data_IF_653852533521
#
_entry.id   IF_653852533521
#
_cell.length_a   1.000
_cell.length_b   1.000
_cell.length_c   1.000
_cell.angle_alpha   90.00
_cell.angle_beta   90.00
_cell.angle_gamma   90.00
#
_symmetry.space_group_name_H-M   'P 1'
#
loop_
_entity.id
_entity.type
_entity.pdbx_description
1 polymer ?
#
# COMPACT_ATOMS: atom_id res chain seq x y z
N UNK A 1 3.31 -50.03 -24.22
CA UNK A 1 2.24 -49.64 -23.68
C UNK A 1 1.79 -49.64 -22.19
N UNK A 2 2.51 -48.94 -21.54
CA UNK A 2 1.93 -48.81 -20.22
C UNK A 2 1.59 -47.02 -19.55
N UNK A 3 0.20 -47.66 -19.54
CA UNK A 3 -0.19 -45.83 -19.20
C UNK A 3 -0.27 -45.89 -17.24
N UNK A 4 0.50 -45.18 -16.65
CA UNK A 4 0.85 -44.58 -16.02
C UNK A 4 -0.55 -44.03 -15.04
N UNK A 5 -1.71 -44.70 -14.17
CA UNK A 5 -2.22 -44.24 -13.58
C UNK A 5 -1.50 -43.45 -12.28
N UNK A 6 -2.00 -41.68 -12.25
CA UNK A 6 -1.46 -41.37 -11.23
C UNK A 6 -2.45 -40.73 -10.38
N UNK A 7 -2.44 -41.75 -9.73
CA UNK A 7 -2.94 -41.44 -7.89
C UNK A 7 -3.43 -40.27 -7.86
N UNK A 8 -4.09 -39.69 -7.69
CA UNK A 8 -4.75 -38.29 -6.59
C UNK A 8 -4.70 -38.67 -5.32
N UNK A 9 -3.95 -38.18 -4.94
CA UNK A 9 -3.95 -38.05 -3.26
C UNK A 9 -5.17 -37.20 -2.96
N UNK A 10 -6.18 -37.66 -1.90
CA UNK A 10 -7.44 -36.75 -1.44
C UNK A 10 -6.57 -36.10 -0.80
N UNK A 11 -7.07 -34.71 -0.32
CA UNK A 11 -6.89 -33.66 0.40
C UNK A 11 -7.29 -34.19 1.62
N UNK A 12 -6.66 -34.34 2.85
CA UNK A 12 -7.08 -34.41 3.71
C UNK A 12 -7.76 -33.20 4.72
N UNK A 13 -9.39 -33.41 4.39
CA UNK A 13 -10.23 -32.75 5.28
C UNK A 13 -9.84 -32.83 6.74
N UNK A 14 -9.16 -32.13 7.32
CA UNK A 14 -8.98 -32.27 8.97
C UNK A 14 -10.23 -31.57 9.41
N UNK A 15 -11.41 -32.01 9.42
CA UNK A 15 -12.61 -31.85 11.11
C UNK A 15 -12.37 -31.30 11.70
N UNK A 16 -11.77 -29.68 11.71
CA UNK A 16 -11.55 -29.37 12.94
C UNK A 16 -12.92 -28.65 13.12
N UNK A 17 -13.35 -27.98 14.59
CA UNK A 17 -14.71 -26.75 14.79
C UNK A 17 -14.50 -26.38 13.62
N UNK A 18 -15.47 -25.92 12.98
CA UNK A 18 -15.24 -24.91 11.96
C UNK A 18 -14.91 -23.01 12.81
N UNK A 19 -13.85 -22.42 12.36
CA UNK A 19 -13.59 -21.50 13.05
C UNK A 19 -14.71 -20.21 12.84
N UNK A 20 -15.00 -19.98 14.07
CA UNK A 20 -16.29 -18.99 14.09
C UNK A 20 -16.13 -18.03 13.40
N UNK A 21 -16.88 -17.86 12.20
CA UNK A 21 -16.52 -16.62 11.26
C UNK A 21 -16.34 -15.28 11.65
N UNK A 22 -15.60 -14.55 11.44
CA UNK A 22 -15.21 -13.39 12.31
C UNK A 22 -16.53 -12.02 12.20
N UNK A 23 -16.95 -11.87 13.28
CA UNK A 23 -17.59 -11.16 12.93
C UNK A 23 -17.48 -9.24 13.14
N UNK A 24 -17.16 -9.04 11.65
CA UNK A 24 -17.07 -7.81 11.68
C UNK A 24 -17.73 -6.23 12.23
N UNK A 25 -18.66 -6.43 12.63
CA UNK A 25 -19.32 -5.67 13.54
C UNK A 25 -19.24 -5.65 14.99
N UNK A 26 -18.67 -6.82 15.80
CA UNK A 26 -17.96 -6.84 16.87
C UNK A 26 -16.80 -6.32 17.04
N UNK A 27 -16.26 -5.99 16.06
CA UNK A 27 -14.39 -6.14 16.59
C UNK A 27 -14.16 -5.09 17.12
N UNK A 28 -13.71 -4.80 18.02
CA UNK A 28 -13.00 -3.54 18.80
C UNK A 28 -11.75 -3.25 18.01
N UNK A 29 -12.46 -1.91 16.97
CA UNK A 29 -11.27 -1.54 16.35
C UNK A 29 -10.42 -0.07 16.93
N UNK A 30 -10.85 0.09 18.00
CA UNK A 30 -9.86 0.77 18.82
C UNK A 30 -8.52 0.18 19.16
N UNK A 31 -8.92 -0.96 20.02
CA UNK A 31 -7.81 -1.20 20.22
C UNK A 31 -7.19 -1.79 19.12
N UNK A 32 -7.29 -2.38 18.14
CA UNK A 32 -6.47 -2.66 16.71
C UNK A 32 -5.98 -1.37 16.13
N UNK A 33 -6.45 -0.26 15.77
CA UNK A 33 -5.77 0.61 15.09
C UNK A 33 -4.62 1.06 16.64
N UNK A 34 -5.09 0.93 18.17
CA UNK A 34 -4.27 1.24 18.97
C UNK A 34 -2.66 0.41 18.83
N UNK A 35 -3.09 -0.82 18.09
CA UNK A 35 -2.11 -1.99 18.28
C UNK A 35 -1.13 -1.31 17.08
N UNK A 36 -1.47 -1.22 15.90
CA UNK A 36 -0.79 -0.54 14.79
C UNK A 36 -0.21 0.54 14.94
N UNK A 37 -0.33 1.35 15.74
CA UNK A 37 -0.13 2.76 16.07
C UNK A 37 1.22 2.62 17.05
N UNK A 38 0.89 2.06 17.60
CA UNK A 38 1.90 1.36 18.53
C UNK A 38 3.43 0.86 18.06
N UNK A 39 2.83 -0.06 17.44
CA UNK A 39 4.13 -0.38 16.30
C UNK A 39 4.75 0.37 15.65
N UNK A 40 3.60 1.21 14.70
CA UNK A 40 4.56 2.13 14.19
C UNK A 40 5.36 3.20 14.39
N UNK A 41 5.36 3.54 15.63
CA UNK A 41 5.69 4.12 16.24
C UNK A 41 6.91 3.92 16.70
N UNK A 42 6.76 2.57 17.51
CA UNK A 42 8.29 1.70 17.86
C UNK A 42 9.24 1.40 16.72
N UNK A 43 8.73 0.99 15.39
CA UNK A 43 9.48 1.32 13.93
C UNK A 43 10.22 2.87 13.54
N UNK A 44 9.20 3.40 14.00
CA UNK A 44 9.15 5.13 13.97
C UNK A 44 10.60 5.36 15.09
N UNK A 45 10.94 4.94 15.77
CA UNK A 45 11.62 5.49 17.21
C UNK A 45 12.91 4.40 16.71
N UNK A 46 13.09 3.46 16.48
CA UNK A 46 13.71 2.36 16.23
C UNK A 46 14.84 2.71 15.14
N UNK A 47 14.34 3.21 13.65
CA UNK A 47 14.60 3.60 12.46
C UNK A 47 15.80 5.07 13.49
N UNK A 48 15.13 5.77 13.96
CA UNK A 48 15.84 7.11 14.56
C UNK A 48 16.78 6.84 15.14
N UNK A 49 16.75 5.54 15.87
CA UNK A 49 17.96 5.30 17.28
C UNK A 49 19.00 4.05 16.23
N UNK A 50 18.53 4.04 14.57
CA UNK A 50 19.43 3.59 13.89
C UNK A 50 19.75 2.00 14.22
N UNK A 51 18.62 1.32 14.88
CA UNK A 51 18.69 0.15 15.41
C UNK A 51 18.00 -0.90 14.41
N UNK A 52 18.66 -1.30 13.30
CA UNK A 52 18.13 -1.67 11.96
C UNK A 52 17.54 -3.33 12.30
N UNK A 53 18.52 -4.05 13.17
CA UNK A 53 17.71 -5.31 13.43
C UNK A 53 16.44 -5.40 14.13
N UNK A 54 16.46 -3.86 14.64
CA UNK A 54 14.87 -4.11 15.37
C UNK A 54 14.00 -3.33 14.36
N UNK A 55 14.43 -2.78 14.11
CA UNK A 55 13.43 -2.29 12.50
C UNK A 55 13.13 -3.08 12.09
N UNK A 56 13.71 -3.97 11.39
CA UNK A 56 13.44 -5.58 10.56
C UNK A 56 12.56 -6.57 11.57
N UNK A 57 12.78 -6.27 12.57
CA UNK A 57 11.75 -7.36 13.23
C UNK A 57 10.26 -6.64 13.75
N UNK A 58 10.37 -5.67 14.06
CA UNK A 58 9.30 -4.78 14.13
C UNK A 58 8.06 -5.11 12.73
N UNK A 59 8.85 -4.53 11.56
CA UNK A 59 8.33 -5.03 10.57
C UNK A 59 7.70 -6.21 10.26
N UNK A 60 8.90 -7.08 10.60
CA UNK A 60 8.40 -8.41 10.41
C UNK A 60 7.15 -8.67 11.74
N UNK A 61 6.82 -8.53 12.48
CA UNK A 61 6.31 -8.64 13.22
C UNK A 61 4.54 -7.51 12.80
N UNK A 62 4.50 -6.74 12.67
CA UNK A 62 3.57 -6.06 12.03
C UNK A 62 2.78 -6.48 10.43
N UNK A 63 4.16 -7.15 9.78
CA UNK A 63 3.02 -7.94 8.52
C UNK A 63 2.45 -8.87 9.14
N UNK A 64 2.75 -9.49 10.08
CA UNK A 64 2.40 -10.89 10.77
C UNK A 64 1.04 -10.20 11.65
N UNK A 65 0.62 -9.01 11.91
CA UNK A 65 -0.25 -8.91 12.57
C UNK A 65 -1.47 -8.91 12.22
N UNK A 66 -2.71 -9.47 12.93
CA UNK A 66 -3.79 -9.41 12.76
C UNK A 66 -4.52 -7.96 12.42
N UNK A 67 -4.21 -7.28 13.37
CA UNK A 67 -4.68 -5.91 13.65
C UNK A 67 -4.03 -5.22 12.80
N UNK A 68 -3.32 -5.22 11.84
CA UNK A 68 -2.68 -4.75 10.58
C UNK A 68 -3.53 -5.14 9.57
N UNK A 69 -3.69 -6.58 9.58
CA UNK A 69 -4.70 -7.02 8.51
C UNK A 69 -6.22 -6.57 8.60
N UNK A 70 -6.82 -6.87 10.02
CA UNK A 70 -8.47 -6.21 10.10
C UNK A 70 -8.55 -4.05 9.85
N UNK A 71 -7.37 -3.59 9.84
CA UNK A 71 -7.24 -2.09 9.99
C UNK A 71 -7.09 -2.00 8.72
N UNK A 72 -6.08 -2.94 7.80
CA UNK A 72 -5.94 -2.65 6.43
C UNK A 72 -7.15 -2.86 5.57
N UNK A 73 -7.92 -4.13 5.91
CA UNK A 73 -9.12 -3.94 5.21
C UNK A 73 -10.02 -3.53 5.58
N UNK A 74 -10.21 -2.86 6.94
CA UNK A 74 -11.30 -1.83 6.86
C UNK A 74 -10.85 -0.40 6.33
N UNK A 75 -9.51 -0.10 5.82
CA UNK A 75 -9.10 1.06 5.45
C UNK A 75 -9.53 0.96 3.79
N UNK A 76 -9.69 0.09 3.07
CA UNK A 76 -9.59 -0.25 1.93
C UNK A 76 -11.27 -0.58 1.35
N UNK A 77 -11.68 -1.14 2.30
CA UNK A 77 -13.36 -1.24 2.33
C UNK A 77 -14.15 -0.54 2.67
N UNK A 78 -14.23 0.01 3.56
CA UNK A 78 -14.86 1.03 3.93
C UNK A 78 -14.19 2.48 4.28
N UNK A 79 -12.99 2.52 4.31
CA UNK A 79 -12.39 4.53 4.51
C UNK A 79 -12.25 4.76 3.04
N UNK A 80 -12.02 4.15 1.93
CA UNK A 80 -11.28 4.43 0.82
C UNK A 80 -12.30 5.04 -0.28
N UNK A 81 -12.49 6.23 -0.85
CA UNK A 81 -13.12 6.53 -1.49
C UNK A 81 -13.36 5.16 -2.92
N UNK A 82 -12.50 4.93 -3.16
CA UNK A 82 -12.34 3.64 -3.98
C UNK A 82 -12.65 2.44 -3.90
N UNK A 83 -13.47 2.43 -2.38
CA UNK A 83 -13.78 1.02 -2.10
C UNK A 83 -15.04 0.35 -2.84
N UNK A 84 -16.08 0.91 -3.70
CA UNK A 84 -16.54 0.24 -4.64
C UNK A 84 -16.67 0.21 -6.16
N UNK A 85 -15.23 0.63 -6.20
CA UNK A 85 -14.57 0.69 -7.66
C UNK A 85 -13.74 -0.90 -7.89
N UNK A 86 -13.62 -1.72 -8.24
CA UNK A 86 -13.39 -3.37 -8.40
C UNK A 86 -12.04 -3.22 -9.42
N UNK A 87 -11.18 -4.19 -9.41
CA UNK A 87 -9.63 -4.16 -9.92
C UNK A 87 -10.52 -5.00 -11.01
N UNK A 88 -9.68 -6.14 -11.69
CA UNK A 88 -9.82 -6.86 -12.82
C UNK A 88 -10.30 -7.98 -12.52
N UNK A 89 -10.41 -8.47 -11.80
CA UNK A 89 -11.43 -9.65 -11.02
C UNK A 89 -12.65 -9.05 -10.83
N UNK A 90 -13.03 -8.20 -10.80
CA UNK A 90 -14.34 -7.64 -10.33
C UNK A 90 -14.94 -7.73 -8.54
N UNK A 91 -14.02 -8.23 -8.02
CA UNK A 91 -14.25 -8.40 -6.43
C UNK A 91 -14.20 -7.17 -5.97
N UNK A 92 -15.62 -6.75 -4.86
CA UNK A 92 -15.72 -5.92 -3.94
C UNK A 92 -16.35 -6.59 -2.86
N UNK A 93 -15.74 -6.00 -1.65
CA UNK A 93 -16.29 -5.96 -0.25
C UNK A 93 -16.89 -5.22 0.36
N UNK A 94 -18.46 -5.30 0.32
CA UNK A 94 -19.41 -4.51 0.86
C UNK A 94 -20.38 -4.22 1.78
N UNK A 95 -20.52 -5.83 2.31
CA UNK A 95 -21.00 -5.92 3.52
C UNK A 95 -19.80 -6.64 4.89
N UNK A 96 -20.83 -6.58 6.10
CA UNK A 96 -19.63 -7.25 6.52
C UNK A 96 -19.17 -8.49 7.18
N UNK A 97 -20.09 -9.81 6.55
CA UNK A 97 -19.85 -10.68 5.70
C UNK A 97 -18.52 -11.01 4.88
N UNK A 98 -18.66 -10.36 3.51
CA UNK A 98 -17.19 -10.13 2.75
C UNK A 98 -16.25 -9.40 3.25
N UNK A 99 -15.85 -8.56 4.07
CA UNK A 99 -15.24 -8.08 4.87
C UNK A 99 -14.57 -9.16 6.08
N UNK A 100 -15.22 -9.98 6.77
CA UNK A 100 -15.09 -10.68 7.76
C UNK A 100 -14.37 -12.03 6.94
N UNK A 101 -14.32 -12.35 6.04
CA UNK A 101 -13.89 -13.55 5.26
C UNK A 101 -12.85 -12.76 4.86
N UNK A 102 -12.92 -12.01 3.97
CA UNK A 102 -11.78 -10.98 3.72
C UNK A 102 -10.41 -11.02 4.55
N UNK A 103 -10.74 -10.60 5.68
CA UNK A 103 -9.96 -10.49 6.45
C UNK A 103 -9.23 -11.60 6.77
N UNK A 104 -10.03 -12.99 7.20
CA UNK A 104 -9.85 -14.06 7.35
C UNK A 104 -8.77 -15.10 6.38
N UNK A 105 -8.76 -14.63 5.03
CA UNK A 105 -8.63 -15.19 3.64
C UNK A 105 -7.05 -14.33 3.95
N UNK A 106 -7.25 -12.96 3.81
CA UNK A 106 -5.69 -11.99 3.63
C UNK A 106 -4.89 -12.58 4.93
N UNK A 107 -5.39 -12.69 6.07
CA UNK A 107 -4.60 -13.21 7.12
C UNK A 107 -3.79 -14.70 7.31
N UNK A 108 -4.45 -15.52 6.63
CA UNK A 108 -4.50 -16.60 6.46
C UNK A 108 -3.40 -17.19 4.94
N UNK A 109 -3.29 -16.21 4.48
CA UNK A 109 -2.69 -16.18 2.92
C UNK A 109 -1.34 -16.48 3.25
N UNK A 110 -0.59 -17.77 2.50
CA UNK A 110 0.85 -18.13 2.70
C UNK A 110 1.22 -17.48 1.81
N UNK A 111 2.65 -17.30 1.80
CA UNK A 111 3.90 -16.72 0.71
C UNK A 111 4.09 -17.92 0.26
N UNK A 112 4.72 -17.53 -1.35
CA UNK A 112 4.60 -16.47 -1.94
C UNK A 112 3.50 -15.90 -2.05
N UNK A 113 3.50 -14.38 -1.99
CA UNK A 113 2.61 -13.17 -2.90
C UNK A 113 2.65 -13.17 -4.64
N UNK A 114 1.76 -13.91 -5.38
CA UNK A 114 1.86 -13.41 -6.80
C UNK A 114 0.77 -11.75 -6.83
N UNK A 115 1.39 -10.82 -7.19
CA UNK A 115 0.13 -9.75 -7.94
C UNK A 115 -0.45 -9.69 -9.23
N UNK A 116 -1.15 -9.45 -9.16
CA UNK A 116 -2.38 -9.42 -10.39
C UNK A 116 -2.13 -8.18 -11.04
N UNK A 117 -2.13 -8.22 -12.08
CA UNK A 117 -2.05 -6.83 -13.28
C UNK A 117 -2.88 -5.51 -12.71
N UNK A 118 -3.16 -4.33 -13.01
CA UNK A 118 -3.74 -3.50 -12.17
C UNK A 118 -4.78 -2.86 -13.93
N UNK A 119 -6.13 -2.73 -13.18
CA UNK A 119 -6.99 -2.25 -14.34
C UNK A 119 -6.61 -0.68 -14.58
N UNK A 120 -6.23 -0.33 -15.91
CA UNK A 120 -6.20 1.07 -16.40
C UNK A 120 -8.06 1.83 -16.40
N UNK A 121 -7.33 2.52 -16.18
CA UNK A 121 -8.94 3.85 -16.34
C UNK A 121 -8.62 4.91 -15.98
N UNK A 122 -8.75 5.84 -17.53
CA UNK A 122 -8.36 7.23 -17.51
C UNK A 122 -9.27 8.32 -16.80
N UNK A 123 -9.65 9.32 -15.61
CA UNK A 123 -9.99 10.03 -15.19
C UNK A 123 -9.90 11.59 -15.86
N UNK A 124 -10.31 12.41 -16.65
CA UNK A 124 -10.63 13.83 -16.72
C UNK A 124 -9.79 14.83 -16.29
N UNK A 125 -8.67 15.37 -16.38
CA UNK A 125 -8.06 16.29 -15.65
C UNK A 125 -8.54 17.43 -15.46
N UNK A 126 -9.04 17.79 -14.24
CA UNK A 126 -9.59 19.39 -14.20
C UNK A 126 -9.18 20.49 -14.55
N UNK A 127 -9.88 21.31 -15.83
CA UNK A 127 -9.14 22.34 -16.45
C UNK A 127 -8.82 22.36 -17.79
N UNK A 128 -8.31 21.00 -17.89
CA UNK A 128 -8.19 20.40 -19.09
C UNK A 128 -8.67 19.64 -20.02
N UNK A 129 -8.17 19.64 -21.46
CA UNK A 129 -8.85 18.26 -22.76
C UNK A 129 -8.36 17.08 -21.72
N UNK A 130 -7.06 16.93 -21.09
CA UNK A 130 -6.19 15.70 -20.66
C UNK A 130 -6.52 14.92 -19.69
N UNK A 131 -6.44 13.38 -20.41
CA UNK A 131 -6.63 12.81 -19.18
C UNK A 131 -5.52 12.20 -18.12
N UNK A 132 -5.93 11.62 -16.76
CA UNK A 132 -5.10 11.03 -15.89
C UNK A 132 -5.43 9.24 -16.14
N UNK A 133 -3.99 8.70 -16.12
CA UNK A 133 -4.05 7.37 -16.33
C UNK A 133 -4.29 6.95 -15.04
N UNK A 134 -5.12 5.97 -14.02
CA UNK A 134 -5.27 5.25 -13.12
C UNK A 134 -4.96 3.70 -13.00
N UNK A 135 -4.36 3.36 -12.01
CA UNK A 135 -4.34 1.86 -11.66
C UNK A 135 -4.78 1.17 -11.06
N UNK A 136 -6.06 0.96 -11.36
CA UNK A 136 -6.54 0.31 -10.10
C UNK A 136 -6.31 -1.16 -9.86
N UNK A 137 -5.53 -1.54 -8.72
CA UNK A 137 -5.22 -3.26 -8.30
C UNK A 137 -6.52 -3.77 -7.83
N UNK A 138 -6.67 -5.02 -7.92
CA UNK A 138 -7.54 -6.22 -7.24
C UNK A 138 -7.51 -5.48 -5.83
N UNK A 139 -8.66 -6.29 -5.50
CA UNK A 139 -9.14 -6.03 -3.52
C UNK A 139 -7.83 -6.38 -2.94
N UNK A 140 -7.50 -7.60 -3.10
CA UNK A 140 -6.76 -8.36 -2.62
C UNK A 140 -5.37 -7.67 -2.90
N UNK A 141 -4.75 -7.30 -3.71
CA UNK A 141 -3.40 -6.64 -3.82
C UNK A 141 -3.64 -5.34 -2.74
N UNK A 142 -4.71 -4.25 -3.26
CA UNK A 142 -5.12 -3.14 -2.06
C UNK A 142 -4.52 -3.34 -0.56
N UNK A 143 -5.30 -4.63 -0.19
CA UNK A 143 -5.70 -5.16 1.24
C UNK A 143 -3.45 -5.38 1.91
N UNK A 144 -3.21 -5.90 0.74
CA UNK A 144 -1.80 -6.13 1.17
C UNK A 144 -0.87 -4.88 0.97
N UNK A 145 -1.01 -3.98 0.26
CA UNK A 145 -0.27 -2.58 -0.79
C UNK A 145 -0.28 -2.10 0.84
N UNK A 146 -1.82 -1.79 1.79
CA UNK A 146 -2.72 -1.67 2.77
C UNK A 146 -1.35 -2.07 4.20
N UNK A 147 -1.00 -3.20 4.17
CA UNK A 147 -0.61 -3.81 5.38
C UNK A 147 1.10 -3.42 5.37
N UNK A 148 1.66 -3.30 3.75
CA UNK A 148 2.67 -3.14 3.72
C UNK A 148 3.20 -1.96 3.72
N UNK A 149 2.15 -0.52 3.49
CA UNK A 149 2.65 0.45 4.05
C UNK A 149 2.70 1.01 5.41
N UNK A 150 1.86 0.43 6.47
CA UNK A 150 1.58 0.33 7.42
C UNK A 150 3.10 -0.11 8.43
N UNK A 151 3.72 -0.90 7.63
CA UNK A 151 5.27 -1.74 7.98
C UNK A 151 6.19 -1.01 7.24
N UNK A 152 6.25 -0.20 6.51
CA UNK A 152 7.37 0.97 5.36
C UNK A 152 7.59 1.86 5.69
N UNK A 153 6.08 2.74 5.78
CA UNK A 153 6.02 4.50 6.50
C UNK A 153 6.72 4.79 7.30
N UNK A 154 6.30 4.15 8.70
CA UNK A 154 7.21 4.93 9.52
C UNK A 154 8.42 4.71 9.58
N UNK A 155 9.64 3.75 8.47
CA UNK A 155 10.61 4.06 8.85
C UNK A 155 11.26 5.07 7.66
N UNK A 156 10.22 5.39 6.62
CA UNK A 156 10.62 6.33 5.90
C UNK A 156 10.28 7.68 6.41
N UNK A 157 9.51 7.56 7.23
CA UNK A 157 8.51 8.90 7.53
C UNK A 157 10.10 9.60 8.57
N UNK A 158 10.63 8.59 9.38
CA UNK A 158 11.89 8.92 10.16
C UNK A 158 13.05 9.52 9.55
N UNK A 159 13.22 9.01 7.80
CA UNK A 159 13.86 9.29 7.28
C UNK A 159 14.10 10.56 6.58
N UNK A 160 12.58 10.89 5.85
CA UNK A 160 12.36 11.85 5.12
C UNK A 160 12.90 13.26 5.89
N UNK A 161 13.10 14.38 4.86
CA UNK A 161 13.55 15.43 5.21
C UNK A 161 12.13 16.20 6.11
N UNK A 162 12.78 17.35 7.22
CA UNK A 162 11.76 17.51 7.93
C UNK A 162 11.13 18.70 6.99
N UNK A 163 10.93 19.48 6.32
CA UNK A 163 10.40 20.47 5.33
C UNK A 163 9.92 19.74 3.83
N UNK A 164 9.85 18.48 3.94
CA UNK A 164 9.29 17.60 2.37
C UNK A 164 7.70 18.08 2.90
N UNK A 165 6.67 17.96 2.45
CA UNK A 165 4.96 18.00 2.57
C UNK A 165 4.20 16.89 1.87
N UNK A 166 4.41 16.69 0.70
CA UNK A 166 3.92 16.10 -0.01
C UNK A 166 3.83 14.61 0.41
N UNK A 167 2.68 13.91 0.61
CA UNK A 167 1.93 12.75 0.70
C UNK A 167 2.66 12.03 2.11
N UNK A 168 2.98 12.79 3.17
CA UNK A 168 3.48 12.45 4.50
C UNK A 168 1.91 12.45 5.21
N UNK A 169 2.13 11.57 6.36
CA UNK A 169 1.31 11.70 7.15
C UNK A 169 1.08 12.87 8.50
N UNK A 170 -0.31 13.54 8.37
CA UNK A 170 -0.54 14.61 9.32
C UNK A 170 0.52 15.68 8.76
N UNK A 171 0.58 15.62 7.55
CA UNK A 171 0.86 16.92 7.08
C UNK A 171 -0.09 17.70 5.39
N UNK A 172 -0.10 18.66 5.62
CA UNK A 172 -1.19 18.99 4.19
C UNK A 172 -0.70 20.12 3.69
N UNK A 173 -1.48 20.30 2.35
CA UNK A 173 -0.60 21.74 1.94
C UNK A 173 -0.71 23.00 1.87
N UNK A 174 -1.69 23.19 3.43
CA UNK A 174 -1.85 24.83 4.24
C UNK A 174 -0.47 24.64 5.04
N UNK A 175 0.40 23.40 5.37
CA UNK A 175 1.52 23.92 6.36
C UNK A 175 2.39 23.74 5.58
N UNK A 176 2.64 23.34 4.27
CA UNK A 176 3.76 23.93 3.22
C UNK A 176 3.46 24.75 3.19
N UNK A 177 2.71 25.89 2.75
CA UNK A 177 2.44 27.26 2.32
C UNK A 177 2.26 28.02 3.34
N UNK A 178 2.07 27.61 5.06
CA UNK A 178 2.66 28.24 6.46
C UNK A 178 4.66 28.36 6.44
N UNK A 179 4.90 27.53 6.06
CA UNK A 179 6.23 26.97 5.85
C UNK A 179 6.87 27.64 4.87
N UNK A 180 6.38 28.19 3.89
CA UNK A 180 7.01 29.07 2.33
C UNK A 180 6.96 30.16 3.26
N UNK A 181 5.49 30.63 3.62
CA UNK A 181 5.07 32.17 4.18
C UNK A 181 6.16 32.55 5.31
N UNK A 182 6.80 32.02 6.12
CA UNK A 182 7.33 32.13 7.25
C UNK A 182 8.69 32.01 7.02
N UNK A 183 9.34 31.38 5.76
CA UNK A 183 10.47 31.37 5.36
C UNK A 183 11.00 32.54 4.97
N UNK A 184 9.82 33.17 3.43
CA UNK A 184 10.16 34.43 2.90
C UNK A 184 9.64 35.48 3.46
N UNK A 185 8.68 35.95 3.96
CA UNK A 185 7.71 37.30 4.86
C UNK A 185 8.67 37.41 5.44
N UNK A 186 9.12 38.90 5.60
CA UNK A 186 9.64 39.90 6.57
C UNK A 186 10.85 40.15 6.03
N UNK A 187 11.26 41.72 7.24
CA UNK A 187 12.33 42.23 6.47
C UNK A 187 13.83 41.57 6.66
N UNK A 188 13.66 40.22 7.07
CA UNK A 188 14.94 39.67 7.85
C UNK A 188 15.21 38.63 6.74
N UNK A 189 14.12 38.37 5.96
CA UNK A 189 14.39 37.23 5.00
C UNK A 189 15.94 37.63 4.06
N UNK A 190 16.57 36.54 4.18
CA UNK A 190 17.85 36.69 3.24
C UNK A 190 17.53 35.41 1.74
N UNK A 191 16.39 35.03 2.07
CA UNK A 191 16.26 34.31 0.89
C UNK A 191 15.11 34.62 -0.13
N UNK A 192 16.06 35.07 -1.27
CA UNK A 192 15.23 36.15 -2.25
C UNK A 192 15.21 35.29 -3.56
N UNK A 193 15.85 34.13 -3.69
CA UNK A 193 15.36 33.50 -5.17
C UNK A 193 14.49 31.94 -4.65
N UNK A 194 13.80 31.63 -5.29
CA UNK A 194 13.13 30.58 -5.80
C UNK A 194 13.53 29.64 -6.70
N UNK A 195 13.35 28.59 -6.57
CA UNK A 195 13.63 27.50 -7.92
C UNK A 195 12.29 26.28 -7.96
N UNK A 196 11.23 27.47 -8.64
CA UNK A 196 10.18 26.22 -9.03
C UNK A 196 10.90 25.30 -9.98
N UNK A 197 10.14 23.69 -9.62
CA UNK A 197 10.93 22.98 -10.48
C UNK A 197 9.57 21.32 -9.97
N UNK A 198 9.18 21.12 -11.39
CA UNK A 198 8.09 19.84 -11.51
C UNK A 198 9.03 18.87 -11.95
N UNK A 199 8.79 17.36 -12.02
CA UNK A 199 9.44 16.31 -12.32
C UNK A 199 8.14 15.76 -13.65
N UNK A 200 8.52 15.77 -14.96
CA UNK A 200 8.07 15.17 -15.54
C UNK A 200 7.39 13.91 -15.53
N UNK A 201 6.50 13.16 -15.93
CA UNK A 201 6.10 12.29 -15.33
C UNK A 201 6.62 10.93 -14.43
N UNK A 202 7.22 11.61 -13.48
CA UNK A 202 7.68 10.80 -12.11
C UNK A 202 7.20 9.64 -11.94
N UNK A 203 5.70 9.27 -12.10
CA UNK A 203 5.31 7.62 -11.23
C UNK A 203 5.83 7.08 -12.54
N UNK A 204 5.55 7.43 -13.70
CA UNK A 204 5.87 6.96 -15.05
C UNK A 204 7.16 6.28 -15.37
N UNK A 205 8.13 6.85 -14.91
CA UNK A 205 9.68 7.29 -15.07
C UNK A 205 10.46 6.52 -13.78
N UNK A 206 9.91 5.91 -12.73
CA UNK A 206 10.41 5.13 -11.73
C UNK A 206 10.99 4.12 -11.95
N UNK A 207 12.33 4.09 -12.05
CA UNK A 207 13.24 2.43 -12.21
C UNK A 207 12.74 1.70 -11.24
N UNK A 208 12.68 0.71 -11.41
CA UNK A 208 11.69 -0.25 -10.42
C UNK A 208 13.46 -0.99 -9.71
N UNK A 209 14.46 -0.86 -10.26
CA UNK A 209 15.70 -1.50 -9.47
C UNK A 209 16.18 -0.47 -8.82
N UNK A 210 16.67 0.71 -8.76
CA UNK A 210 17.47 1.44 -7.61
C UNK A 210 15.85 1.87 -6.63
N UNK A 211 14.35 1.75 -7.10
CA UNK A 211 13.66 1.82 -5.79
C UNK A 211 13.45 0.63 -5.09
N UNK A 212 13.86 -0.23 -5.35
CA UNK A 212 13.58 -1.65 -4.78
C UNK A 212 15.29 -1.80 -3.67
N UNK A 213 16.40 -1.04 -4.48
CA UNK A 213 17.85 -0.73 -3.86
C UNK A 213 17.31 -0.20 -2.90
N UNK A 214 17.07 0.78 -2.54
CA UNK A 214 16.70 1.88 -1.55
C UNK A 214 15.81 1.31 -0.40
N UNK A 215 14.69 0.25 -0.89
CA UNK A 215 13.57 -0.38 0.27
C UNK A 215 14.90 -1.26 0.75
N UNK A 216 15.70 -2.17 0.74
CA UNK A 216 16.97 -2.78 0.88
C UNK A 216 16.33 -3.82 1.31
N UNK A 217 16.72 -4.13 2.55
CA UNK A 217 16.54 -5.66 3.47
C UNK A 217 15.02 -5.56 4.10
N UNK A 218 14.28 -5.00 3.68
CA UNK A 218 12.79 -4.73 4.11
C UNK A 218 11.80 -6.42 4.09
N UNK A 219 11.49 -6.64 4.95
CA UNK A 219 10.70 -8.00 4.69
C UNK A 219 9.64 -8.27 3.77
N UNK A 220 8.85 -7.22 3.19
CA UNK A 220 7.97 -7.08 2.10
C UNK A 220 8.51 -6.73 0.74
N UNK A 221 10.11 -6.90 0.64
CA UNK A 221 10.43 -6.21 -0.80
C UNK A 221 10.47 -7.32 -1.85
N UNK A 222 9.98 -8.57 -2.12
CA UNK A 222 9.61 -9.40 -3.01
C UNK A 222 8.09 -8.79 -3.17
N UNK A 223 7.31 -8.79 -2.26
CA UNK A 223 5.53 -8.30 -2.70
C UNK A 223 5.98 -6.96 -3.31
N UNK A 224 6.63 -5.86 -3.34
CA UNK A 224 7.00 -4.32 -3.75
C UNK A 224 7.34 -4.87 -5.19
N UNK A 225 8.10 -5.89 -5.14
CA UNK A 225 8.56 -5.96 -7.01
C UNK A 225 7.56 -6.95 -7.51
N UNK A 226 6.58 -7.92 -7.17
CA UNK A 226 5.45 -8.23 -7.70
C UNK A 226 4.69 -7.11 -8.24
N UNK A 227 4.32 -6.22 -7.43
CA UNK A 227 3.48 -5.56 -7.87
C UNK A 227 3.61 -4.41 -8.91
N UNK A 228 5.29 -3.63 -8.56
CA UNK A 228 6.00 -2.75 -9.95
C UNK A 228 5.94 -3.94 -11.23
N UNK A 229 6.00 -5.30 -11.09
CA UNK A 229 5.96 -6.11 -12.84
C UNK A 229 4.78 -6.24 -12.96
N UNK A 230 3.97 -6.45 -12.15
CA UNK A 230 2.52 -7.20 -12.04
C UNK A 230 1.68 -6.67 -13.42
N UNK A 231 1.66 -5.60 -14.20
CA UNK A 231 1.61 -5.37 -15.46
C UNK A 231 0.17 -5.02 -15.54
N UNK A 232 -0.16 -4.19 -16.40
CA UNK A 232 -1.76 -3.43 -16.87
C UNK A 232 -2.58 -4.08 -18.07
N UNK A 233 -3.80 -3.87 -17.21
CA UNK A 233 -4.84 -4.27 -18.45
C UNK A 233 -5.52 -2.74 -18.91
N UNK A 234 -5.51 -2.47 -20.38
CA UNK A 234 -5.98 -1.80 -20.58
C UNK A 234 -7.19 -2.13 -22.30
N UNK A 235 -8.61 -2.00 -21.63
CA UNK A 235 -8.46 -1.85 -22.73
C UNK A 235 -9.19 -3.96 -23.00
N UNK A 236 -8.72 -4.34 -21.67
CA UNK A 236 -8.91 -5.55 -22.24
C UNK A 236 -7.41 -6.33 -22.63
N UNK A 237 -6.20 -5.75 -22.97
CA UNK A 237 -5.26 -5.95 -23.88
C UNK A 237 -4.35 -5.77 -22.31
N UNK A 238 -3.60 -7.08 -22.30
CA UNK A 238 -2.56 -6.83 -21.29
C UNK A 238 -1.01 -6.11 -21.61
N UNK A 239 -0.44 -5.64 -20.80
CA UNK A 239 0.99 -4.81 -21.10
C UNK A 239 2.04 -4.59 -20.03
N UNK A 240 3.27 -5.57 -20.33
CA UNK A 240 3.97 -5.68 -18.95
C UNK A 240 4.67 -4.24 -18.40
N UNK A 241 5.06 -4.15 -17.26
CA UNK A 241 5.42 -2.96 -16.77
C UNK A 241 7.11 -2.94 -16.73
N UNK A 242 7.98 -2.51 -16.88
CA UNK A 242 9.25 -2.13 -17.33
C UNK A 242 9.62 -1.30 -15.83
N UNK A 243 8.85 -0.21 -15.92
CA UNK A 243 9.22 0.87 -15.05
C UNK A 243 7.96 1.61 -14.76
N UNK A 244 8.15 2.82 -14.00
CA UNK A 244 6.90 3.52 -13.32
C UNK A 244 6.02 2.18 -11.98
N UNK A 245 5.19 3.33 -11.54
CA UNK A 245 4.28 2.53 -10.41
C UNK A 245 3.28 2.92 -10.38
N UNK A 246 1.50 2.38 -10.65
CA UNK A 246 0.63 2.85 -10.95
C UNK A 246 0.00 3.67 -10.00
N UNK A 247 -0.57 4.42 -10.80
CA UNK A 247 -1.15 5.99 -9.67
C UNK A 247 -2.62 4.87 -9.70
N UNK A 248 -2.74 5.41 -7.95
CA UNK A 248 -4.10 4.74 -7.72
C UNK A 248 -4.13 3.42 -6.62
N UNK A 249 -2.57 2.66 -6.82
CA UNK A 249 -2.36 1.84 -5.79
C UNK A 249 -2.27 2.19 -4.21
N UNK A 250 -2.47 1.44 -3.07
CA UNK A 250 -2.29 2.07 -1.69
C UNK A 250 -1.04 2.57 -1.43
N UNK A 251 -0.47 2.32 -1.88
CA UNK A 251 1.20 2.25 -1.59
C UNK A 251 1.98 3.50 -2.59
N UNK A 252 1.11 3.95 -3.68
CA UNK A 252 1.58 4.58 -4.51
C UNK A 252 0.46 6.15 -3.84
N UNK A 253 0.97 7.35 -3.57
CA UNK A 253 0.03 8.26 -2.56
C UNK A 253 -1.02 8.70 -3.92
N UNK A 254 -2.12 8.53 -3.57
CA UNK A 254 -3.57 8.80 -3.69
C UNK A 254 -2.95 10.00 -4.23
N UNK A 255 -3.12 10.69 -5.50
CA UNK A 255 -3.14 12.41 -5.76
C UNK A 255 -4.95 12.85 -5.66
N UNK A 256 -4.80 13.38 -4.86
CA UNK A 256 -5.77 14.38 -4.72
C UNK A 256 -6.27 15.47 -5.76
#
# INVERSE_FOLDING_TARGET
>A
MAQALALAVPALEVNGPEDPALNWDAIDWRGHEDQVRRLRQRIFKATRDEDWKKVRNLQKLMLRSLSNTLVSVRQVTQRNAGRKTPGIDGQVALTSCDRGELAVRMHRQARPWKARPVRRVFIPKLGTKKQRPLGIPVLADRVQQCRVKNALEPEWEARFEPRSYGFRPGRGCHDAIEAIFKTLCGDRSQRRWILDADLAGAFDAIAHEPLLAAIGTFPARGMIREWLTAGVIESGRFAPTWEGTPQGGVITPPTQ
#
